data_IF_456271328853
#
_entry.id   IF_456271328853
#
_cell.length_a   1.000
_cell.length_b   1.000
_cell.length_c   1.000
_cell.angle_alpha   90.00
_cell.angle_beta   90.00
_cell.angle_gamma   90.00
#
_symmetry.space_group_name_H-M   'P 1'
#
loop_
_entity.id
_entity.type
_entity.pdbx_description
1 polymer ?
#
# COMPACT_ATOMS: atom_id res chain seq x y z
N UNK A 1 11.35 13.61 -11.48
CA UNK A 1 12.30 13.20 -12.36
C UNK A 1 13.79 13.37 -12.69
N UNK A 2 14.23 14.74 -12.68
CA UNK A 2 15.72 14.52 -12.15
C UNK A 2 16.41 14.12 -11.28
N UNK A 3 15.94 14.00 -10.12
CA UNK A 3 16.45 13.00 -8.87
C UNK A 3 15.95 11.93 -8.87
N UNK A 4 15.30 11.78 -9.45
CA UNK A 4 14.92 10.22 -9.31
C UNK A 4 15.92 9.58 -10.35
N UNK A 5 16.12 10.23 -11.92
CA UNK A 5 17.51 9.98 -12.97
C UNK A 5 18.82 9.26 -12.23
N UNK A 6 18.49 10.55 -11.57
CA UNK A 6 20.76 11.10 -10.43
C UNK A 6 20.21 9.51 -9.62
N UNK A 7 19.25 9.42 -9.33
CA UNK A 7 19.67 8.29 -7.77
C UNK A 7 19.64 6.73 -8.84
N UNK A 8 18.73 7.11 -10.03
CA UNK A 8 18.87 5.48 -10.71
C UNK A 8 19.76 5.66 -11.76
N UNK A 9 21.40 6.26 -11.33
CA UNK A 9 22.21 6.59 -12.46
C UNK A 9 21.86 6.55 -13.96
N UNK A 10 20.41 7.20 -14.31
CA UNK A 10 19.59 7.29 -15.55
C UNK A 10 20.03 8.54 -15.73
N UNK A 11 19.76 8.51 -17.30
CA UNK A 11 19.74 9.82 -17.90
C UNK A 11 17.79 10.20 -17.86
N UNK A 12 17.97 11.90 -17.68
CA UNK A 12 16.56 12.05 -17.68
C UNK A 12 15.59 11.60 -19.18
N UNK A 13 16.22 11.50 -19.90
CA UNK A 13 15.21 11.35 -21.27
C UNK A 13 15.36 9.36 -20.89
N UNK A 14 15.80 9.13 -20.59
CA UNK A 14 15.61 7.20 -20.35
C UNK A 14 14.39 7.21 -19.23
N UNK A 15 14.52 8.46 -18.32
CA UNK A 15 13.13 7.90 -16.97
C UNK A 15 11.90 8.68 -17.82
N UNK A 16 12.26 9.74 -18.76
CA UNK A 16 11.10 10.15 -19.38
C UNK A 16 10.46 9.13 -20.87
N UNK A 17 11.64 8.46 -21.54
CA UNK A 17 11.02 7.33 -22.46
C UNK A 17 10.07 6.12 -21.87
N UNK A 18 10.67 5.88 -20.72
CA UNK A 18 9.75 4.64 -20.22
C UNK A 18 8.80 5.19 -18.54
N UNK A 19 8.62 5.71 -18.67
CA UNK A 19 7.67 6.94 -17.71
C UNK A 19 7.45 8.16 -18.22
N UNK A 20 6.46 8.27 -19.35
CA UNK A 20 6.40 10.01 -19.91
C UNK A 20 5.87 10.90 -18.80
N UNK A 21 4.93 10.29 -18.06
CA UNK A 21 4.24 10.99 -16.99
C UNK A 21 4.67 10.66 -15.54
N UNK A 22 4.69 12.09 -14.43
CA UNK A 22 4.72 11.81 -13.41
C UNK A 22 3.59 10.22 -12.50
N UNK A 23 2.19 10.18 -13.06
CA UNK A 23 1.56 9.20 -12.50
C UNK A 23 2.01 8.16 -13.54
N UNK A 24 2.47 7.91 -14.36
CA UNK A 24 2.97 6.87 -15.14
C UNK A 24 4.12 5.69 -14.29
N UNK A 25 4.93 7.42 -14.28
CA UNK A 25 6.04 6.65 -13.83
C UNK A 25 6.16 5.49 -11.82
N UNK A 26 4.82 6.66 -10.95
CA UNK A 26 4.38 6.21 -9.71
C UNK A 26 3.46 5.08 -9.90
N UNK A 27 2.89 4.89 -11.13
CA UNK A 27 2.31 3.47 -11.54
C UNK A 27 2.95 2.57 -11.85
N UNK A 28 4.06 2.76 -12.46
CA UNK A 28 5.17 1.91 -12.59
C UNK A 28 5.74 1.39 -11.71
N UNK A 29 6.40 1.85 -10.75
CA UNK A 29 7.12 2.00 -9.54
C UNK A 29 6.56 1.40 -8.78
N UNK A 30 4.95 1.07 -8.52
CA UNK A 30 4.23 0.45 -7.47
C UNK A 30 3.75 -0.98 -7.79
N UNK A 31 3.48 -0.76 -9.51
CA UNK A 31 3.08 -2.04 -9.94
C UNK A 31 2.80 -3.21 -9.52
N UNK A 32 4.18 -4.00 -8.69
CA UNK A 32 4.25 -5.08 -7.65
C UNK A 32 3.67 -5.17 -6.42
N UNK A 33 3.86 -3.86 -6.23
CA UNK A 33 3.26 -3.42 -4.77
C UNK A 33 1.75 -4.03 -4.72
N UNK A 34 0.87 -2.85 -5.62
CA UNK A 34 -0.31 -2.79 -6.24
C UNK A 34 -0.59 -4.09 -6.35
N UNK A 35 -0.17 -4.94 -7.19
CA UNK A 35 -0.71 -6.50 -7.83
C UNK A 35 -0.43 -7.18 -6.80
N UNK A 36 0.01 -7.07 -5.83
CA UNK A 36 0.48 -7.84 -4.25
C UNK A 36 -0.76 -7.59 -3.15
N UNK A 37 -1.07 -6.23 -3.28
CA UNK A 37 -2.37 -5.86 -2.33
C UNK A 37 -3.32 -6.27 -3.05
N UNK A 38 -3.95 -6.08 -4.58
CA UNK A 38 -4.98 -6.46 -4.78
C UNK A 38 -5.08 -8.14 -4.73
N UNK A 39 -4.07 -8.64 -4.79
CA UNK A 39 -4.32 -10.61 -4.70
C UNK A 39 -4.85 -10.95 -3.39
N UNK A 40 -4.18 -9.96 -2.32
CA UNK A 40 -4.31 -9.90 -0.85
C UNK A 40 -6.09 -9.82 -0.69
N UNK A 41 -6.51 -8.91 -1.43
CA UNK A 41 -7.73 -8.69 -0.92
C UNK A 41 -8.86 -9.56 -1.77
N UNK A 42 -8.36 -9.83 -2.97
CA UNK A 42 -9.04 -11.13 -3.64
C UNK A 42 -8.77 -11.99 -2.91
N UNK A 43 -8.05 -12.62 -2.31
CA UNK A 43 -8.11 -14.06 -1.24
C UNK A 43 -9.15 -13.72 -0.18
N UNK A 44 -8.78 -12.52 0.45
CA UNK A 44 -9.78 -12.14 1.77
C UNK A 44 -11.43 -12.15 1.69
N UNK A 45 -11.64 -11.60 -0.07
CA UNK A 45 -12.86 -11.77 -0.48
C UNK A 45 -13.43 -12.84 -1.08
N UNK A 46 -13.14 -14.17 -0.81
CA UNK A 46 -12.92 -15.47 -0.94
C UNK A 46 -13.53 -16.21 -0.10
N UNK A 47 -13.19 -15.78 1.25
CA UNK A 47 -13.33 -16.37 2.32
C UNK A 47 -14.82 -16.56 2.66
N UNK A 48 -15.34 -18.02 2.76
CA UNK A 48 -16.35 -18.17 3.19
C UNK A 48 -17.34 -16.93 4.62
N UNK A 49 -16.10 -16.91 5.68
CA UNK A 49 -16.75 -16.00 5.99
C UNK A 49 -16.09 -14.69 6.75
N UNK A 50 -16.88 -13.74 6.36
CA UNK A 50 -16.29 -12.40 6.30
C UNK A 50 -15.18 -11.69 7.05
N UNK A 51 -15.33 -12.32 8.52
CA UNK A 51 -14.55 -11.63 9.34
C UNK A 51 -12.88 -12.24 9.28
N UNK A 52 -13.28 -13.64 8.42
CA UNK A 52 -11.84 -14.02 8.66
C UNK A 52 -11.16 -13.76 7.21
N UNK A 53 -12.17 -13.51 6.23
CA UNK A 53 -11.08 -12.86 4.99
C UNK A 53 -10.99 -11.53 5.30
N UNK A 54 -11.55 -10.58 6.45
CA UNK A 54 -10.63 -9.03 7.29
C UNK A 54 -9.48 -9.58 7.32
N UNK A 55 -9.66 -10.51 8.50
CA UNK A 55 -8.48 -10.55 9.46
C UNK A 55 -7.26 -11.52 8.31
N UNK A 56 -7.43 -11.69 7.51
CA UNK A 56 -6.66 -12.81 6.14
C UNK A 56 -6.05 -11.31 5.46
N UNK A 57 -6.37 -10.65 5.17
CA UNK A 57 -6.02 -9.08 4.51
C UNK A 57 -5.35 -8.32 5.60
N UNK A 58 -5.79 -8.13 6.83
CA UNK A 58 -4.60 -7.27 7.36
C UNK A 58 -3.47 -7.92 7.99
N UNK A 59 -3.69 -9.37 8.46
CA UNK A 59 -2.19 -9.73 8.73
C UNK A 59 -1.58 -10.20 7.70
N UNK A 60 -1.76 -10.58 6.11
CA UNK A 60 -1.12 -10.61 5.27
C UNK A 60 -0.31 -9.12 4.60
N UNK A 61 -0.77 -7.81 4.84
CA UNK A 61 -0.92 -6.58 4.20
C UNK A 61 0.72 -6.50 5.54
N UNK A 62 -0.17 -6.72 6.51
CA UNK A 62 1.14 -6.52 7.95
C UNK A 62 2.60 -6.71 7.26
N UNK A 63 2.27 -8.13 7.11
CA UNK A 63 3.26 -8.89 7.36
C UNK A 63 4.17 -8.65 6.06
N UNK A 64 3.44 -8.06 4.74
CA UNK A 64 4.28 -7.58 3.44
C UNK A 64 5.12 -6.46 3.76
N UNK A 65 4.12 -5.13 4.76
CA UNK A 65 5.20 -3.90 4.89
C UNK A 65 5.98 -4.34 6.21
N UNK A 66 6.09 -5.69 7.28
CA UNK A 66 7.00 -5.65 7.79
C UNK A 66 8.16 -6.99 7.28
N UNK A 67 7.80 -7.31 5.83
CA UNK A 67 8.99 -7.66 5.37
C UNK A 67 9.66 -6.64 4.48
N UNK A 68 9.17 -5.74 4.27
CA UNK A 68 10.03 -4.58 3.26
C UNK A 68 10.57 -3.42 4.84
N UNK A 69 10.28 -3.31 5.62
CA UNK A 69 10.94 -2.72 6.84
C UNK A 69 11.81 -3.59 7.33
N UNK A 70 12.06 -5.15 7.63
CA UNK A 70 13.45 -5.36 7.60
C UNK A 70 14.34 -5.64 6.89
N UNK A 71 14.27 -5.24 5.72
CA UNK A 71 15.27 -4.76 4.37
C UNK A 71 15.48 -3.29 3.90
N UNK A 72 14.63 -2.52 4.66
CA UNK A 72 14.68 -0.87 4.32
C UNK A 72 14.69 -0.20 5.75
N UNK A 73 15.24 -0.47 6.78
CA UNK A 73 16.03 0.29 7.56
C UNK A 73 16.73 1.51 7.79
N UNK A 74 17.07 1.15 6.07
CA UNK A 74 17.86 2.92 5.89
C UNK A 74 16.85 3.76 4.56
N UNK A 75 16.18 3.34 4.09
CA UNK A 75 15.23 4.28 3.28
C UNK A 75 13.84 4.65 3.58
N UNK A 76 13.35 5.87 3.85
CA UNK A 76 12.14 6.19 3.88
C UNK A 76 11.09 6.19 3.15
N UNK A 77 10.16 5.94 3.11
CA UNK A 77 9.38 7.10 2.40
C UNK A 77 7.90 6.03 1.69
N UNK A 78 7.68 5.26 1.33
CA UNK A 78 6.58 4.62 0.61
C UNK A 78 5.10 4.03 1.50
N UNK A 79 5.25 3.41 2.63
CA UNK A 79 4.23 2.78 2.63
C UNK A 79 3.69 3.78 4.09
N UNK A 80 4.38 4.54 4.67
CA UNK A 80 3.89 5.84 5.41
C UNK A 80 3.11 6.70 4.53
N UNK A 81 2.58 7.07 3.33
CA UNK A 81 1.99 7.54 2.59
C UNK A 81 0.61 7.11 1.81
N UNK A 82 1.02 5.72 2.32
CA UNK A 82 -0.74 4.44 1.78
C UNK A 82 -1.23 4.71 3.26
N UNK A 83 -0.46 4.60 4.02
CA UNK A 83 -1.42 5.06 5.69
C UNK A 83 -1.68 6.43 5.83
N UNK A 84 -1.09 7.19 5.46
CA UNK A 84 -1.58 8.69 5.72
C UNK A 84 -2.98 9.03 4.33
N UNK A 85 -2.74 8.52 3.30
CA UNK A 85 -4.24 7.95 2.67
C UNK A 85 -5.01 7.60 3.18
N UNK A 86 -5.04 6.47 4.11
CA UNK A 86 -6.45 6.16 4.76
C UNK A 86 -7.23 6.69 5.58
N UNK A 87 -6.31 8.24 6.31
CA UNK A 87 -6.36 8.68 7.39
C UNK A 87 -6.68 10.26 6.57
N UNK A 88 -6.61 10.54 5.23
CA UNK A 88 -7.20 11.57 4.80
C UNK A 88 -8.42 11.95 4.37
N UNK A 89 -9.59 11.20 5.41
CA UNK A 89 -10.54 11.82 5.50
C UNK A 89 -10.98 11.82 6.83
N UNK A 90 -11.22 13.42 6.80
CA UNK A 90 -11.28 14.11 8.60
C UNK A 90 -12.78 14.00 8.52
N UNK A 91 -13.15 13.82 7.61
CA UNK A 91 -15.00 14.04 7.67
C UNK A 91 -15.46 12.92 8.19
N UNK A 92 -15.01 11.76 8.70
CA UNK A 92 -15.85 10.19 9.20
C UNK A 92 -16.23 10.79 10.41
N UNK A 93 -17.96 10.33 10.63
CA UNK A 93 -18.55 10.97 11.50
C UNK A 93 -17.88 10.19 12.90
N UNK A 94 -17.99 10.76 14.42
CA UNK A 94 -17.53 9.63 15.28
C UNK A 94 -18.08 8.63 15.22
N UNK A 95 -17.07 7.87 15.31
CA UNK A 95 -17.42 6.35 15.39
C UNK A 95 -18.14 5.99 16.50
N UNK A 96 -19.53 5.23 16.25
CA UNK A 96 -20.34 4.99 17.24
C UNK A 96 -19.93 4.23 18.24
N UNK A 97 -20.28 4.55 19.54
CA UNK A 97 -19.70 4.07 21.30
C UNK A 97 -19.76 2.35 20.61
N UNK A 98 -18.55 1.66 20.99
CA UNK A 98 -18.22 0.05 20.73
C UNK A 98 -19.58 -0.20 21.42
N UNK A 99 -20.02 -1.12 20.45
CA UNK A 99 -21.28 -1.83 21.00
C UNK A 99 -20.58 -3.44 21.50
N UNK A 100 -20.70 -3.49 22.46
CA UNK A 100 -20.19 -4.99 22.88
C UNK A 100 -21.59 -6.29 21.89
N UNK A 101 -21.11 -6.82 21.19
CA UNK A 101 -21.40 -8.31 20.86
C UNK A 101 -20.82 -9.03 21.72
N UNK A 102 -22.54 -9.58 22.41
CA UNK A 102 -21.98 -10.90 23.53
C UNK A 102 -21.54 -12.17 22.65
N UNK A 103 -20.38 -12.84 22.97
CA UNK A 103 -20.30 -13.86 22.35
C UNK A 103 -20.83 -14.88 23.12
N UNK A 104 -21.57 -15.48 22.59
CA UNK A 104 -22.18 -17.23 22.77
C UNK A 104 -21.17 -17.93 22.94
#
# INVERSE_FOLDING_TARGET
MREIARQAEASVATVYRRSPTKDALITEAFAEELALCSSIVEEGMAAVAPWQGFVLVLEKLTAAHAREQGFHADRSGASALLIQSFQARPDAEPLPPAVRVPFS
#
